data_IF_272854733078
#
_entry.id   IF_272854733078
#
_cell.length_a   1.000
_cell.length_b   1.000
_cell.length_c   1.000
_cell.angle_alpha   90.00
_cell.angle_beta   90.00
_cell.angle_gamma   90.00
#
_symmetry.space_group_name_H-M   'P 1'
#
loop_
_entity.id
_entity.type
_entity.pdbx_description
1 polymer ?
#
# COMPACT_ATOMS: atom_id res chain seq x y z
N UNK A 1 9.11 13.34 -4.16
CA UNK A 1 8.04 13.63 -3.28
C UNK A 1 7.09 12.10 -2.79
N UNK A 2 7.12 11.04 -3.47
CA UNK A 2 6.04 10.00 -3.58
C UNK A 2 6.94 8.88 -2.37
N UNK A 3 8.95 8.66 -2.95
CA UNK A 3 9.66 8.22 -1.84
C UNK A 3 9.07 8.31 -0.61
N UNK A 4 9.34 9.70 -0.18
CA UNK A 4 9.16 10.38 1.68
C UNK A 4 7.91 10.20 2.00
N UNK A 5 6.84 10.02 1.02
CA UNK A 5 5.60 10.16 1.35
C UNK A 5 5.31 8.53 2.08
N UNK A 6 6.19 7.49 1.61
CA UNK A 6 6.13 5.97 1.50
C UNK A 6 7.22 5.89 2.93
N UNK A 7 7.87 6.45 2.96
CA UNK A 7 8.94 6.20 3.80
C UNK A 7 8.40 6.86 5.23
N UNK A 8 8.07 7.79 5.18
CA UNK A 8 7.21 8.37 6.33
C UNK A 8 6.12 7.59 7.39
N UNK A 9 5.29 7.34 6.30
CA UNK A 9 4.58 6.15 6.57
C UNK A 9 4.98 4.63 7.55
N UNK A 10 6.27 4.14 6.64
CA UNK A 10 7.43 3.19 7.00
C UNK A 10 7.69 3.08 8.59
N UNK A 11 7.91 4.55 8.77
CA UNK A 11 8.67 5.24 9.91
C UNK A 11 7.69 5.22 10.50
N UNK A 12 6.14 5.58 10.70
CA UNK A 12 5.38 5.57 11.28
C UNK A 12 5.00 4.81 11.88
N UNK A 13 4.64 3.59 11.19
CA UNK A 13 4.49 2.28 11.25
C UNK A 13 4.59 1.58 12.08
N UNK A 14 6.42 1.55 12.00
CA UNK A 14 7.69 0.97 13.10
C UNK A 14 7.35 -0.42 12.83
N UNK A 15 6.71 -0.75 11.59
CA UNK A 15 6.52 -2.77 11.95
C UNK A 15 7.80 -3.02 10.97
N UNK A 16 8.17 -4.48 11.43
CA UNK A 16 9.46 -4.87 10.93
C UNK A 16 9.24 -5.60 9.54
N UNK A 17 7.95 -5.70 8.85
CA UNK A 17 7.96 -5.70 7.39
C UNK A 17 6.76 -5.56 6.72
N UNK A 18 6.66 -4.62 5.86
CA UNK A 18 5.69 -4.01 5.32
C UNK A 18 5.39 -3.88 3.70
N UNK A 19 4.46 -4.63 3.16
CA UNK A 19 4.29 -4.62 1.07
C UNK A 19 3.82 -3.42 1.03
N UNK A 20 4.36 -2.90 0.32
CA UNK A 20 3.62 -1.82 -0.44
C UNK A 20 2.82 -1.75 -1.68
N UNK A 21 2.20 -1.77 -1.86
CA UNK A 21 1.24 -1.45 -3.10
C UNK A 21 0.98 -0.52 -4.05
N UNK A 22 1.55 -0.64 -4.79
CA UNK A 22 1.98 0.47 -5.81
C UNK A 22 1.15 0.29 -7.65
N UNK A 23 0.93 1.19 -8.14
CA UNK A 23 -0.08 1.52 -9.31
C UNK A 23 0.61 2.79 -9.90
N UNK A 24 -0.35 2.71 -11.42
CA UNK A 24 0.08 3.81 -11.91
C UNK A 24 1.10 3.63 -13.84
N UNK A 25 1.37 4.01 -14.57
CA UNK A 25 1.33 3.86 -15.72
C UNK A 25 3.57 4.02 -15.72
N UNK A 26 3.65 5.84 -14.74
CA UNK A 26 5.03 5.95 -14.27
C UNK A 26 5.95 4.40 -13.41
N UNK A 27 5.72 4.06 -12.42
CA UNK A 27 6.01 2.72 -12.02
C UNK A 27 6.14 1.37 -13.03
N UNK A 28 4.72 1.39 -13.96
CA UNK A 28 4.36 -0.04 -14.45
C UNK A 28 5.56 0.36 -16.23
N UNK A 29 6.01 1.66 -16.64
CA UNK A 29 6.22 1.26 -17.75
C UNK A 29 7.45 2.19 -17.93
N UNK A 30 8.02 2.86 -16.76
CA UNK A 30 9.30 3.42 -17.04
C UNK A 30 9.96 3.01 -16.34
N UNK A 31 11.49 2.45 -17.68
CA UNK A 31 12.43 1.66 -16.83
C UNK A 31 13.11 1.89 -16.05
N UNK A 32 13.66 2.95 -15.15
CA UNK A 32 14.42 3.25 -14.44
C UNK A 32 13.39 3.35 -12.47
N UNK A 33 12.32 3.86 -12.73
CA UNK A 33 11.65 4.44 -11.67
C UNK A 33 11.18 3.28 -10.97
N UNK A 34 10.82 2.39 -11.08
CA UNK A 34 10.77 1.29 -9.77
C UNK A 34 12.28 1.01 -8.98
N UNK A 35 13.21 1.27 -9.57
CA UNK A 35 14.48 1.34 -8.82
C UNK A 35 14.70 2.63 -8.37
N UNK A 36 14.44 3.62 -8.81
CA UNK A 36 15.17 4.95 -7.90
C UNK A 36 14.21 5.14 -6.98
N UNK A 37 13.07 4.62 -7.20
CA UNK A 37 11.66 4.65 -6.08
C UNK A 37 12.16 4.21 -4.88
N UNK A 38 12.96 2.66 -5.29
CA UNK A 38 13.52 1.96 -4.20
C UNK A 38 14.56 2.27 -3.52
N UNK A 39 15.39 2.76 -3.82
CA UNK A 39 16.97 3.54 -3.72
C UNK A 39 16.84 4.83 -2.72
N UNK A 40 15.39 5.20 -2.81
CA UNK A 40 14.70 6.70 -2.19
C UNK A 40 14.08 6.41 -1.04
N UNK A 41 13.87 5.40 -0.75
CA UNK A 41 12.84 4.97 0.15
C UNK A 41 14.29 4.20 1.40
N UNK A 42 14.99 3.59 0.96
CA UNK A 42 15.93 3.15 1.79
C UNK A 42 16.81 4.06 2.21
N UNK A 43 16.78 5.21 1.46
CA UNK A 43 17.65 6.53 1.87
C UNK A 43 17.03 7.24 3.20
N UNK A 44 15.62 7.16 3.23
CA UNK A 44 14.62 8.17 3.96
C UNK A 44 14.13 7.03 5.32
N UNK A 45 14.41 5.28 4.88
CA UNK A 45 13.05 4.71 6.28
C UNK A 45 15.10 4.71 7.48
N UNK A 46 13.61 4.42 8.46
CA UNK A 46 14.78 4.58 9.68
C UNK A 46 14.74 3.03 10.68
N UNK A 47 15.93 2.96 11.02
CA UNK A 47 16.10 1.42 11.67
C UNK A 47 16.51 0.55 10.79
N UNK A 48 15.53 -1.21 11.21
CA UNK A 48 15.91 -2.32 10.18
C UNK A 48 14.63 -2.26 9.91
N UNK A 49 13.57 -1.36 9.15
CA UNK A 49 12.48 -1.79 8.60
C UNK A 49 12.36 -2.33 7.24
N UNK A 50 12.27 -3.65 7.15
CA UNK A 50 12.26 -4.24 5.86
C UNK A 50 10.74 -3.97 4.98
N UNK A 51 10.94 -3.57 4.11
CA UNK A 51 9.54 -3.62 2.75
C UNK A 51 9.94 -4.72 1.64
N UNK A 52 8.74 -4.27 0.67
CA UNK A 52 8.36 -4.36 -0.23
C UNK A 52 7.60 -3.60 -1.31
N UNK A 53 8.05 -3.42 -2.75
CA UNK A 53 7.25 -2.63 -3.76
C UNK A 53 6.05 -4.00 -4.60
N UNK A 54 5.11 -3.79 -4.56
CA UNK A 54 4.34 -4.49 -5.01
C UNK A 54 3.34 -4.06 -5.88
N UNK A 55 3.18 -4.41 -7.36
CA UNK A 55 2.15 -3.65 -8.21
C UNK A 55 0.95 -4.07 -7.75
N UNK A 56 -0.21 -3.69 -7.96
CA UNK A 56 -1.39 -3.85 -7.92
C UNK A 56 -1.83 -3.60 -9.26
N UNK A 57 -2.53 -5.02 -9.57
CA UNK A 57 -2.75 -4.94 -10.98
C UNK A 57 -4.40 -4.13 -11.18
N UNK A 58 -5.19 -4.98 -10.36
CA UNK A 58 -6.87 -4.00 -10.17
C UNK A 58 -7.00 -3.52 -8.44
N UNK A 59 -6.46 -2.86 -7.98
CA UNK A 59 -6.69 -2.37 -6.73
C UNK A 59 -8.02 -1.62 -6.56
N UNK A 60 -8.48 -0.60 -7.54
CA UNK A 60 -9.91 0.03 -7.56
C UNK A 60 -10.58 -1.05 -7.78
N UNK A 61 -11.31 -1.79 -8.54
CA UNK A 61 -12.20 -3.12 -8.75
C UNK A 61 -12.21 -3.61 -7.35
N UNK A 62 -11.16 -4.37 -7.20
CA UNK A 62 -11.28 -5.34 -6.40
C UNK A 62 -11.24 -4.51 -4.85
N UNK A 63 -10.76 -3.85 -4.87
CA UNK A 63 -10.79 -2.68 -3.39
C UNK A 63 -11.73 -2.61 -2.67
N UNK A 64 -12.76 -1.85 -4.02
CA UNK A 64 -14.15 -1.48 -4.07
C UNK A 64 -15.22 -2.20 -3.55
N UNK A 65 -14.60 -3.26 -4.40
CA UNK A 65 -15.74 -4.58 -3.76
C UNK A 65 -15.79 -5.35 -3.19
N UNK A 66 -14.63 -4.86 -2.19
CA UNK A 66 -13.78 -6.01 -0.81
C UNK A 66 -14.87 -5.00 0.26
N UNK A 67 -14.76 -3.48 -0.09
CA UNK A 67 -15.23 -2.71 1.03
C UNK A 67 -16.40 -2.80 1.04
N UNK A 68 -17.34 -3.14 -0.10
CA UNK A 68 -18.62 -2.64 -0.30
C UNK A 68 -19.03 -4.01 0.48
N UNK A 69 -18.53 -5.52 0.37
CA UNK A 69 -18.89 -6.86 0.68
C UNK A 69 -18.93 -6.86 2.39
N UNK A 70 -17.65 -6.19 3.25
CA UNK A 70 -17.41 -5.66 4.20
C UNK A 70 -18.09 -5.08 5.15
N UNK A 71 -18.86 -3.84 4.27
CA UNK A 71 -19.57 -2.76 4.98
C UNK A 71 -21.58 -3.21 5.00
N UNK A 72 -21.45 -4.21 3.61
CA UNK A 72 -23.02 -5.26 3.51
C UNK A 72 -22.84 -6.18 4.82
N UNK A 73 -21.80 -6.78 5.16
CA UNK A 73 -21.67 -7.64 6.08
C UNK A 73 -22.09 -6.95 7.83
N UNK A 74 -21.22 -5.51 7.61
CA UNK A 74 -21.60 -5.07 9.23
C UNK A 74 -22.90 -4.73 9.12
N UNK A 75 -23.72 -4.07 8.14
CA UNK A 75 -24.73 -3.64 8.24
C UNK A 75 -26.08 -5.07 8.60
N UNK A 76 -25.89 -6.47 7.87
CA UNK A 76 -26.04 -7.34 8.50
C UNK A 76 -26.05 -7.77 10.12
N UNK A 77 -24.88 -7.71 10.51
CA UNK A 77 -24.67 -8.25 11.51
C UNK A 77 -25.55 -7.02 12.49
N UNK A 78 -25.26 -5.83 12.52
CA UNK A 78 -26.10 -4.66 13.45
C UNK A 78 -27.77 -5.53 12.84
N UNK A 79 -27.94 -5.36 11.96
CA UNK A 79 -29.63 -5.99 12.19
C UNK A 79 -30.49 -7.05 12.33
N UNK A 80 -29.61 -7.91 12.69
CA UNK A 80 -29.37 -9.26 13.07
C UNK A 80 -29.12 -9.62 14.72
N UNK A 81 -28.81 -8.37 15.13
CA UNK A 81 -28.50 -8.37 16.96
C UNK A 81 -29.72 -7.82 17.43
N UNK A 82 -31.26 -8.55 16.98
CA UNK A 82 -32.26 -8.13 17.44
C UNK A 82 -33.33 -9.56 18.09
#
# INVERSE_FOLDING_TARGET
MTAAGIATLLNRMKKPYVTVGVDGSVYRFHPTFPRLLDEKIDQLIEGDIEYQLMLSEDGSGRGAALVAAVATRMKRERLGTN
#
